data_IF_231884090007
#
_entry.id   IF_231884090007
#
_cell.length_a   1.000
_cell.length_b   1.000
_cell.length_c   1.000
_cell.angle_alpha   90.00
_cell.angle_beta   90.00
_cell.angle_gamma   90.00
#
_symmetry.space_group_name_H-M   'P 1'
#
loop_
_entity.id
_entity.type
_entity.pdbx_description
1 polymer ?
#
# COMPACT_ATOMS: atom_id res chain seq x y z
N UNK A 1 17.90 1.26 15.35
CA UNK A 1 18.50 0.85 14.10
C UNK A 1 19.99 0.49 14.40
N UNK A 2 20.84 1.12 15.26
CA UNK A 2 21.92 0.69 15.81
C UNK A 2 22.20 -0.42 16.44
N UNK A 3 21.23 -0.82 17.41
CA UNK A 3 21.40 -2.40 18.03
C UNK A 3 21.02 -3.55 17.31
N UNK A 4 20.29 -2.89 16.38
CA UNK A 4 20.02 -4.04 15.00
C UNK A 4 21.14 -4.61 14.32
N UNK A 5 21.97 -3.59 13.60
CA UNK A 5 22.96 -3.90 12.61
C UNK A 5 24.17 -4.30 14.05
N UNK A 6 24.05 -3.62 15.00
CA UNK A 6 25.21 -4.62 15.77
C UNK A 6 24.62 -6.31 15.76
N UNK A 7 23.75 -6.58 16.01
CA UNK A 7 23.18 -8.17 15.96
C UNK A 7 22.78 -9.14 14.90
N UNK A 8 23.06 -8.17 13.96
CA UNK A 8 22.55 -9.19 12.65
C UNK A 8 24.11 -8.00 11.98
N UNK A 9 24.57 -9.50 11.11
CA UNK A 9 25.33 -9.83 9.78
C UNK A 9 24.66 -9.23 8.38
N UNK A 10 25.00 -8.48 7.52
CA UNK A 10 24.55 -7.95 6.31
C UNK A 10 24.17 -9.39 5.58
N UNK A 11 25.67 -10.10 5.55
CA UNK A 11 25.77 -11.47 4.70
C UNK A 11 24.99 -12.30 4.98
N UNK A 12 24.75 -12.57 6.60
CA UNK A 12 23.45 -13.78 6.86
C UNK A 12 22.08 -13.06 6.39
N UNK A 13 21.87 -11.30 6.70
CA UNK A 13 20.19 -11.09 6.23
C UNK A 13 20.31 -11.35 5.01
N UNK A 14 21.01 -10.95 3.83
CA UNK A 14 21.00 -11.02 2.82
C UNK A 14 21.11 -12.64 1.82
N UNK A 15 21.93 -13.47 2.85
CA UNK A 15 21.35 -15.12 2.54
C UNK A 15 20.17 -15.58 2.14
N UNK A 16 19.44 -15.07 3.11
CA UNK A 16 17.86 -15.47 3.70
C UNK A 16 17.45 -14.93 1.96
N UNK A 17 17.82 -14.30 1.19
CA UNK A 17 16.86 -13.77 0.53
C UNK A 17 17.65 -14.09 -1.24
N UNK A 18 18.86 -14.16 -0.86
CA UNK A 18 19.72 -14.51 -2.14
C UNK A 18 20.64 -15.83 -2.11
N UNK A 19 21.15 -16.23 -3.45
CA UNK A 19 22.84 -17.12 -2.96
C UNK A 19 23.88 -16.38 -3.04
N UNK A 20 24.38 -16.39 -2.31
CA UNK A 20 25.92 -15.55 -2.08
C UNK A 20 26.91 -16.12 -2.15
N UNK A 21 27.74 -15.74 -3.14
CA UNK A 21 29.51 -16.73 -3.02
C UNK A 21 30.46 -16.06 -2.76
N UNK A 22 31.73 -16.63 -2.38
CA UNK A 22 32.54 -16.42 -1.96
C UNK A 22 33.41 -15.29 -2.88
N UNK A 23 33.88 -14.00 -3.02
CA UNK A 23 34.60 -13.11 -3.53
C UNK A 23 35.86 -12.79 -2.90
N UNK A 24 36.95 -13.35 -2.38
CA UNK A 24 37.69 -12.63 -1.39
C UNK A 24 37.19 -12.59 -0.24
N UNK A 25 37.26 -11.20 0.21
CA UNK A 25 36.91 -10.45 1.96
C UNK A 25 35.26 -10.35 1.66
N UNK A 26 34.83 -10.17 -0.14
CA UNK A 26 33.80 -9.86 -0.09
C UNK A 26 33.05 -10.99 -0.29
N UNK A 27 31.51 -10.92 -0.80
CA UNK A 27 30.64 -11.87 -1.18
C UNK A 27 29.99 -11.03 -2.33
N UNK A 28 29.95 -11.98 -3.67
CA UNK A 28 28.69 -11.63 -4.61
C UNK A 28 27.88 -12.66 -5.10
N UNK A 29 27.07 -12.07 -6.09
CA UNK A 29 25.73 -12.87 -6.71
C UNK A 29 24.75 -12.12 -8.02
N UNK A 30 24.31 -12.30 -8.25
CA UNK A 30 23.26 -12.07 -9.52
C UNK A 30 22.57 -10.91 -8.71
N UNK A 31 22.59 -9.61 -9.25
CA UNK A 31 21.56 -8.65 -9.01
C UNK A 31 19.77 -9.26 -8.80
N UNK A 32 19.21 -9.21 -7.56
CA UNK A 32 17.71 -9.68 -7.84
C UNK A 32 17.16 -8.40 -8.25
N UNK A 33 17.68 -7.05 -8.52
CA UNK A 33 17.32 -5.85 -8.66
C UNK A 33 17.04 -5.63 -10.46
N UNK A 34 18.18 -6.17 -10.99
CA UNK A 34 18.27 -5.99 -12.53
C UNK A 34 18.29 -7.58 -12.96
N UNK A 35 18.47 -7.82 -14.45
CA UNK A 35 18.63 -9.33 -15.42
C UNK A 35 19.89 -9.16 -15.43
N UNK A 36 21.04 -10.04 -15.26
CA UNK A 36 22.21 -10.23 -15.28
C UNK A 36 22.72 -11.39 -15.48
N UNK A 37 23.81 -12.28 -16.45
CA UNK A 37 24.17 -13.37 -17.02
C UNK A 37 25.43 -13.88 -15.69
N UNK A 38 26.06 -12.45 -15.13
CA UNK A 38 27.12 -12.78 -14.30
C UNK A 38 27.03 -11.99 -13.30
N UNK A 39 27.63 -12.37 -11.71
CA UNK A 39 27.24 -11.51 -10.72
C UNK A 39 27.95 -10.12 -10.62
N UNK A 40 26.85 -9.07 -9.90
CA UNK A 40 28.13 -7.80 -10.07
C UNK A 40 27.22 -7.37 -9.11
N UNK A 41 26.38 -7.97 -8.14
CA UNK A 41 25.86 -7.53 -6.68
C UNK A 41 27.38 -7.84 -5.31
N UNK A 42 27.87 -7.02 -5.17
CA UNK A 42 28.91 -7.55 -4.18
C UNK A 42 28.16 -7.07 -2.50
N UNK A 43 28.83 -7.47 -1.76
CA UNK A 43 28.45 -7.55 0.03
C UNK A 43 29.92 -7.18 0.29
N UNK A 44 29.79 -6.79 1.15
CA UNK A 44 30.81 -6.08 1.69
C UNK A 44 30.55 -6.60 3.66
N UNK A 45 30.72 -7.28 4.22
CA UNK A 45 30.55 -7.72 5.51
C UNK A 45 30.98 -7.06 6.56
N UNK A 46 32.46 -6.29 6.57
CA UNK A 46 33.02 -5.59 7.06
C UNK A 46 32.78 -3.87 7.08
N UNK A 47 32.10 -3.50 6.10
CA UNK A 47 31.57 -2.53 5.77
C UNK A 47 30.28 -2.20 6.27
N UNK A 48 29.40 -3.88 6.43
CA UNK A 48 27.83 -3.48 6.28
C UNK A 48 27.27 -3.31 5.24
N UNK A 49 27.70 -3.21 3.93
CA UNK A 49 27.03 -2.54 2.56
C UNK A 49 27.21 -3.65 1.37
N UNK A 50 25.92 -3.43 0.77
CA UNK A 50 26.04 -4.10 -0.55
C UNK A 50 26.19 -2.48 -1.54
N UNK A 51 27.11 -3.39 -2.66
CA UNK A 51 26.65 -2.33 -3.97
C UNK A 51 26.29 -3.60 -5.22
N UNK A 52 25.57 -2.94 -6.49
CA UNK A 52 25.38 -3.47 -7.69
C UNK A 52 26.40 -2.74 -8.62
N UNK A 53 27.33 -3.44 -9.36
CA UNK A 53 27.99 -2.36 -10.48
C UNK A 53 27.25 -2.81 -11.39
N UNK A 54 26.51 -3.04 -11.44
CA UNK A 54 25.27 -3.77 -13.10
C UNK A 54 24.50 -2.66 -13.15
N UNK A 55 23.59 -2.00 -11.88
CA UNK A 55 22.68 -1.45 -12.25
C UNK A 55 22.60 -0.30 -10.61
N UNK A 56 24.25 0.21 -10.62
CA UNK A 56 24.59 1.36 -9.80
C UNK A 56 23.93 1.08 -8.27
N UNK A 57 22.59 0.45 -8.08
CA UNK A 57 22.34 0.76 -6.67
C UNK A 57 22.86 0.24 -5.35
N UNK A 58 22.89 0.77 -4.44
CA UNK A 58 23.20 0.11 -2.99
C UNK A 58 22.83 0.64 -2.04
N UNK A 59 23.48 -0.08 -0.83
CA UNK A 59 22.99 0.70 0.75
C UNK A 59 23.86 -0.76 1.74
N UNK A 60 22.84 -0.24 2.51
CA UNK A 60 22.71 -1.63 4.09
C UNK A 60 21.56 -2.75 3.82
N UNK A 61 21.79 -3.56 4.99
CA UNK A 61 21.01 -4.27 5.15
C UNK A 61 18.93 -3.60 5.42
N UNK A 62 19.30 -2.65 5.97
CA UNK A 62 17.59 -2.10 5.64
C UNK A 62 17.05 -1.33 4.29
N UNK A 63 18.07 -0.84 3.67
CA UNK A 63 18.05 -0.61 2.36
C UNK A 63 17.77 -1.70 1.51
N UNK A 64 18.52 -3.19 1.56
CA UNK A 64 18.24 -3.93 0.88
C UNK A 64 17.00 -4.60 0.94
N UNK A 65 16.49 -4.46 2.20
CA UNK A 65 15.05 -5.24 2.46
C UNK A 65 13.84 -4.31 2.14
N UNK A 66 14.02 -2.92 2.32
CA UNK A 66 13.02 -2.07 1.62
C UNK A 66 12.98 -2.14 0.39
N UNK A 67 13.91 -2.59 -0.88
CA UNK A 67 13.82 -2.86 -1.92
C UNK A 67 13.30 -4.03 -2.59
N UNK A 68 14.41 -5.11 -1.68
CA UNK A 68 13.55 -6.63 -1.83
C UNK A 68 12.17 -7.20 -1.57
N UNK A 69 11.11 -6.54 -1.02
CA UNK A 69 10.54 -7.00 0.38
C UNK A 69 9.46 -5.65 -0.65
N UNK A 70 9.69 -4.27 -1.19
CA UNK A 70 9.21 -3.68 -1.73
C UNK A 70 8.39 -2.69 -0.69
N UNK A 71 8.98 -2.45 0.85
CA UNK A 71 8.34 -1.74 2.14
C UNK A 71 8.92 -0.52 2.47
N UNK A 72 8.34 0.32 3.09
CA UNK A 72 8.94 1.58 3.97
C UNK A 72 9.94 0.56 5.29
N UNK A 73 10.44 1.94 5.56
CA UNK A 73 11.56 2.12 6.36
C UNK A 73 11.17 0.69 7.40
N UNK A 74 10.08 1.62 7.91
CA UNK A 74 9.45 0.89 9.62
C UNK A 74 9.14 -0.34 9.19
N UNK A 75 8.56 -0.98 8.50
CA UNK A 75 8.70 -2.49 8.18
C UNK A 75 9.79 -3.34 7.93
N UNK A 76 10.91 -2.89 7.29
CA UNK A 76 12.01 -3.16 7.16
C UNK A 76 12.54 -3.29 8.42
N UNK A 77 12.72 -2.20 9.44
CA UNK A 77 12.92 -2.58 10.39
C UNK A 77 12.60 -3.33 11.95
N UNK A 78 10.86 -3.43 11.30
CA UNK A 78 10.74 -4.30 11.91
C UNK A 78 10.75 -5.85 12.03
N UNK A 79 10.63 -6.51 10.50
CA UNK A 79 11.59 -7.32 10.33
C UNK A 79 13.04 -8.00 10.17
N UNK A 80 14.04 -6.75 10.45
CA UNK A 80 15.24 -6.89 11.20
C UNK A 80 15.38 -6.98 12.83
N UNK A 81 14.45 -6.46 13.19
CA UNK A 81 14.47 -6.11 14.80
C UNK A 81 13.71 -7.55 15.11
N UNK A 82 12.77 -8.09 14.49
CA UNK A 82 12.67 -9.35 14.80
C UNK A 82 13.52 -10.33 14.22
N UNK A 83 14.23 -10.74 13.69
CA UNK A 83 15.11 -11.21 13.48
C UNK A 83 16.46 -10.90 14.08
N UNK A 84 16.56 -10.20 15.10
CA UNK A 84 18.16 -9.97 15.81
C UNK A 84 17.86 -10.21 17.12
N UNK A 85 16.17 -10.57 17.41
CA UNK A 85 15.81 -10.58 18.58
C UNK A 85 15.58 -9.31 19.29
N UNK A 86 15.85 -7.98 18.55
CA UNK A 86 15.73 -6.46 19.22
C UNK A 86 13.77 -6.20 19.50
N UNK A 87 13.47 -6.04 20.44
CA UNK A 87 12.34 -5.53 21.07
C UNK A 87 12.13 -4.16 20.60
N UNK A 88 11.25 -3.76 19.43
CA UNK A 88 11.06 -2.55 18.90
C UNK A 88 10.55 -1.40 19.97
N UNK A 89 10.80 -1.00 21.00
CA UNK A 89 10.00 -0.81 22.15
C UNK A 89 9.24 0.71 21.04
N UNK A 90 7.90 0.39 21.84
CA UNK A 90 6.71 1.73 21.41
C UNK A 90 7.34 2.96 21.57
N UNK A 91 8.10 3.79 22.37
CA UNK A 91 8.70 4.95 22.26
C UNK A 91 10.20 5.08 21.64
N UNK A 92 10.71 4.34 21.17
CA UNK A 92 11.14 5.08 20.12
C UNK A 92 10.96 6.01 19.03
N UNK A 93 11.61 7.19 18.66
CA UNK A 93 11.00 8.67 18.22
C UNK A 93 10.22 8.74 16.92
N UNK A 94 10.53 7.46 16.36
CA UNK A 94 10.57 6.73 14.81
C UNK A 94 9.07 6.07 15.25
N UNK A 95 8.98 4.29 15.73
CA UNK A 95 8.46 3.52 16.07
C UNK A 95 7.08 4.14 16.42
N UNK A 96 6.65 4.83 17.55
CA UNK A 96 5.90 5.33 17.69
C UNK A 96 5.16 6.25 16.81
N UNK A 97 5.62 7.10 16.08
CA UNK A 97 4.61 8.26 14.99
C UNK A 97 4.55 7.43 13.69
N UNK A 98 5.06 6.47 12.97
CA UNK A 98 4.51 5.26 12.17
C UNK A 98 3.26 4.67 12.78
N UNK A 99 3.81 4.14 14.26
CA UNK A 99 2.61 3.02 14.61
C UNK A 99 1.01 4.06 14.87
N UNK A 100 1.57 5.42 14.88
CA UNK A 100 0.40 6.00 15.12
C UNK A 100 -0.87 6.29 13.51
N UNK A 101 0.26 6.38 12.90
CA UNK A 101 -0.53 6.21 11.22
C UNK A 101 -0.84 5.17 11.09
N UNK A 102 -0.26 4.11 11.16
CA UNK A 102 -1.23 2.74 11.03
C UNK A 102 -2.61 2.97 11.60
N UNK A 103 -2.73 2.93 12.91
CA UNK A 103 -3.68 3.41 13.94
C UNK A 103 -4.75 4.39 13.63
N UNK A 104 -4.42 5.23 12.73
CA UNK A 104 -5.53 6.48 12.49
C UNK A 104 -6.17 5.82 11.41
N UNK A 105 -5.24 5.40 10.30
CA UNK A 105 -5.56 4.63 8.68
C UNK A 105 -6.73 3.56 9.34
N UNK A 106 -6.44 2.99 10.45
CA UNK A 106 -7.02 1.48 10.58
C UNK A 106 -8.34 2.24 11.18
N UNK A 107 -8.50 3.10 12.12
CA UNK A 107 -9.78 3.94 12.80
C UNK A 107 -10.47 4.31 11.49
N UNK A 108 -9.77 5.39 10.70
CA UNK A 108 -10.34 5.55 9.59
C UNK A 108 -11.19 5.05 8.54
N UNK A 109 -10.53 3.50 8.13
CA UNK A 109 -11.46 2.55 7.87
C UNK A 109 -12.55 2.10 8.87
N UNK A 110 -12.22 1.76 9.30
CA UNK A 110 -13.44 1.05 10.49
C UNK A 110 -14.44 2.20 10.62
N UNK A 111 -14.33 3.50 10.73
CA UNK A 111 -15.49 4.55 10.46
C UNK A 111 -16.06 4.77 8.99
N UNK A 112 -15.57 4.47 8.11
CA UNK A 112 -15.78 4.45 6.61
C UNK A 112 -16.56 3.33 6.43
N UNK A 113 -16.40 2.19 6.96
CA UNK A 113 -16.94 0.88 7.16
C UNK A 113 -18.59 1.05 7.65
N UNK A 114 -18.36 1.75 8.68
CA UNK A 114 -19.24 2.01 9.82
C UNK A 114 -20.57 2.55 8.77
N UNK A 115 -19.61 3.69 8.23
CA UNK A 115 -21.08 4.68 7.11
C UNK A 115 -21.65 3.76 6.31
N UNK A 116 -20.66 3.24 5.96
CA UNK A 116 -21.94 2.24 5.00
C UNK A 116 -22.70 1.14 5.09
N UNK A 117 -22.06 0.40 6.28
CA UNK A 117 -22.98 -0.68 6.95
C UNK A 117 -24.10 -0.37 7.94
N UNK A 118 -24.46 1.05 8.02
CA UNK A 118 -25.07 1.66 9.31
C UNK A 118 -26.68 0.64 9.23
N UNK A 119 -27.12 0.01 10.22
CA UNK A 119 -28.34 -0.31 10.32
C UNK A 119 -29.40 0.37 9.59
N UNK A 120 -29.61 1.65 10.38
CA UNK A 120 -30.19 3.47 9.84
C UNK A 120 -29.53 3.77 9.00
N UNK A 121 -29.72 3.68 7.76
CA UNK A 121 -28.91 4.70 7.04
C UNK A 121 -30.14 5.79 6.44
N UNK A 122 -28.52 7.25 6.88
CA UNK A 122 -29.45 8.48 6.00
C UNK A 122 -29.59 8.08 4.79
N UNK A 123 -30.14 9.12 4.23
CA UNK A 123 -30.02 9.25 2.63
C UNK A 123 -28.86 8.78 1.52
N UNK A 124 -28.32 9.92 2.24
CA UNK A 124 -26.64 9.81 1.59
C UNK A 124 -26.27 8.39 1.69
N UNK A 125 -26.20 7.65 2.77
CA UNK A 125 -25.89 6.00 3.18
C UNK A 125 -26.43 5.08 2.16
N UNK A 126 -27.71 5.39 2.11
CA UNK A 126 -28.71 4.12 0.98
C UNK A 126 -28.19 4.68 -0.17
N UNK A 127 -28.14 5.82 -0.98
CA UNK A 127 -27.88 6.09 -2.35
C UNK A 127 -26.15 5.61 -2.76
N UNK A 128 -25.32 5.35 -1.52
CA UNK A 128 -23.57 5.10 -1.20
C UNK A 128 -24.20 3.05 -1.52
N UNK A 129 -25.20 2.61 -0.65
CA UNK A 129 -25.34 1.30 -0.98
C UNK A 129 -25.67 1.04 -2.39
N UNK A 130 -26.78 1.86 -2.70
CA UNK A 130 -27.09 1.22 -3.91
C UNK A 130 -26.43 1.35 -5.58
N UNK A 131 -25.95 2.80 -5.17
CA UNK A 131 -24.13 2.93 -6.16
C UNK A 131 -23.40 1.71 -6.29
N UNK A 132 -23.35 0.97 -5.20
CA UNK A 132 -21.89 -0.40 -4.83
C UNK A 132 -22.98 -1.58 -5.47
N UNK A 133 -24.15 -1.50 -5.15
CA UNK A 133 -24.68 -2.68 -5.75
C UNK A 133 -25.16 -2.62 -7.16
N UNK A 134 -25.60 -1.38 -7.73
CA UNK A 134 -25.70 -1.16 -9.07
C UNK A 134 -24.56 -1.30 -10.00
N UNK A 135 -23.39 -1.11 -9.20
CA UNK A 135 -21.88 -1.59 -9.61
C UNK A 135 -21.24 -2.94 -9.62
N UNK A 136 -22.46 -3.75 -9.08
CA UNK A 136 -22.71 -5.24 -9.01
C UNK A 136 -21.90 -5.96 -7.93
N UNK A 137 -21.23 -5.09 -7.02
CA UNK A 137 -20.35 -5.77 -5.60
C UNK A 137 -21.69 -6.47 -4.73
N UNK A 138 -21.09 -7.71 -4.34
CA UNK A 138 -21.94 -8.37 -3.32
C UNK A 138 -21.40 -8.28 -1.68
N UNK A 139 -22.30 -8.02 -0.81
CA UNK A 139 -21.97 -8.27 0.29
C UNK A 139 -20.99 -8.31 1.04
N UNK A 140 -20.75 -10.05 0.80
CA UNK A 140 -18.95 -10.49 1.06
C UNK A 140 -17.97 -9.63 0.09
N UNK A 141 -18.13 -9.42 -1.09
CA UNK A 141 -16.59 -8.70 -1.70
C UNK A 141 -16.79 -6.95 -0.56
N UNK A 142 -18.24 -6.45 -0.68
CA UNK A 142 -17.62 -5.11 0.08
C UNK A 142 -16.83 -5.26 2.16
N UNK A 143 -17.60 -6.83 2.86
CA UNK A 143 -16.77 -6.96 4.16
C UNK A 143 -15.38 -7.42 3.71
N UNK A 144 -14.75 -8.20 2.29
CA UNK A 144 -13.80 -8.37 2.58
C UNK A 144 -13.12 -7.99 1.94
N UNK A 145 -13.40 -6.68 1.21
CA UNK A 145 -12.40 -5.32 0.70
C UNK A 145 -12.39 -4.45 1.67
N UNK A 146 -13.28 -4.78 2.89
CA UNK A 146 -13.52 -3.29 3.92
C UNK A 146 -14.03 -2.04 3.20
N UNK A 147 -14.92 -2.37 2.11
CA UNK A 147 -15.28 -1.20 1.69
C UNK A 147 -16.17 -0.06 2.21
N UNK A 148 -16.13 0.97 2.38
CA UNK A 148 -16.65 1.83 2.86
C UNK A 148 -17.39 3.26 2.00
N UNK A 149 -17.62 4.76 3.08
CA UNK A 149 -18.27 5.50 2.68
C UNK A 149 -17.70 7.03 3.64
N UNK A 150 -17.56 7.57 2.66
CA UNK A 150 -16.61 8.92 3.47
C UNK A 150 -17.83 9.71 3.19
N UNK A 151 -18.37 10.58 4.82
CA UNK A 151 -19.93 11.37 4.43
C UNK A 151 -19.65 12.39 3.62
N UNK A 152 -20.75 13.05 3.12
CA UNK A 152 -20.33 14.57 2.46
C UNK A 152 -19.88 15.49 3.80
N UNK A 153 -20.40 14.92 4.59
CA UNK A 153 -20.20 16.56 5.33
C UNK A 153 -18.77 17.08 5.54
N UNK A 154 -17.99 18.19 5.87
CA UNK A 154 -16.73 18.71 5.90
C UNK A 154 -15.75 18.30 6.80
N UNK A 155 -16.49 17.50 7.69
CA UNK A 155 -14.98 16.96 9.08
C UNK A 155 -15.78 15.95 9.97
N UNK A 156 -16.54 15.10 9.38
CA UNK A 156 -17.24 13.45 9.99
C UNK A 156 -16.09 12.49 10.03
N UNK A 157 -14.89 12.33 9.83
CA UNK A 157 -13.88 11.61 9.81
C UNK A 157 -13.19 12.80 11.13
N UNK A 158 -12.63 13.18 10.87
CA UNK A 158 -11.77 14.33 11.72
C UNK A 158 -12.51 14.71 13.21
N UNK A 159 -13.73 14.73 13.27
CA UNK A 159 -14.47 14.76 14.51
C UNK A 159 -14.71 13.26 15.06
N UNK A 160 -14.64 11.84 14.39
CA UNK A 160 -14.49 11.01 15.07
C UNK A 160 -13.00 10.21 14.93
N UNK A 161 -12.37 11.10 14.74
CA UNK A 161 -10.81 10.34 15.34
C UNK A 161 -10.92 11.44 16.22
N UNK A 162 -11.22 13.28 16.44
CA UNK A 162 -10.46 13.36 17.48
C UNK A 162 -11.17 12.91 18.83
N UNK A 163 -12.65 12.48 18.52
CA UNK A 163 -13.13 12.07 19.68
C UNK A 163 -12.73 10.84 20.21
N UNK A 164 -12.14 9.63 19.34
CA UNK A 164 -11.53 8.34 19.65
C UNK A 164 -9.74 8.81 20.21
N UNK A 165 -9.62 10.59 20.39
CA UNK A 165 -8.59 10.80 21.16
C UNK A 165 -7.04 10.64 20.23
N UNK A 166 -7.14 10.29 18.81
CA UNK A 166 -6.25 10.17 17.89
C UNK A 166 -5.95 11.84 17.62
N UNK A 167 -4.10 11.71 17.96
CA UNK A 167 -3.65 13.28 17.94
C UNK A 167 -3.65 13.66 16.34
N UNK A 168 -4.18 14.83 16.50
CA UNK A 168 -4.40 15.63 15.05
C UNK A 168 -3.31 15.89 14.19
N UNK A 169 -1.75 15.99 14.31
CA UNK A 169 -0.67 15.98 13.60
C UNK A 169 -0.69 14.27 12.93
N UNK A 170 -1.18 13.48 13.86
CA UNK A 170 -0.65 11.89 13.30
C UNK A 170 -2.28 11.58 12.12
N UNK A 171 -3.17 12.08 12.42
CA UNK A 171 -4.26 12.29 11.07
C UNK A 171 -3.68 12.98 9.75
N UNK A 172 -3.43 13.91 10.16
CA UNK A 172 -3.28 15.42 9.46
C UNK A 172 -1.72 14.27 8.33
N UNK A 173 -1.26 14.05 8.89
CA UNK A 173 0.51 13.15 8.40
C UNK A 173 -0.04 11.52 7.86
N UNK A 174 -1.18 10.93 8.12
CA UNK A 174 -1.83 9.98 7.68
C UNK A 174 -2.65 10.25 6.52
N UNK A 175 -2.46 11.83 6.03
CA UNK A 175 -3.49 11.96 4.83
C UNK A 175 -4.60 12.14 4.73
N UNK A 176 -5.13 12.26 6.45
CA UNK A 176 -6.91 11.91 6.13
C UNK A 176 -7.73 12.98 6.33
N UNK A 177 -7.09 14.37 6.31
CA UNK A 177 -7.90 15.42 6.33
C UNK A 177 -6.50 16.45 6.00
N UNK A 178 -7.16 17.94 5.83
CA UNK A 178 -6.71 18.68 4.97
C UNK A 178 -6.42 19.77 6.08
N UNK A 179 -5.40 20.92 6.05
CA UNK A 179 -5.40 22.42 7.18
C UNK A 179 -5.90 23.04 6.04
N UNK A 180 -6.52 24.10 6.40
CA UNK A 180 -6.51 25.43 5.85
C UNK A 180 -5.77 26.13 5.93
N UNK A 181 -5.42 27.39 4.95
CA UNK A 181 -5.08 28.33 5.24
C UNK A 181 -5.17 29.17 6.91
N UNK A 182 -6.28 29.02 7.39
CA UNK A 182 -6.94 29.79 8.44
C UNK A 182 -6.80 29.16 9.49
N UNK A 183 -6.20 27.53 9.09
CA UNK A 183 -6.19 26.41 10.15
C UNK A 183 -7.21 25.58 10.61
N UNK A 184 -8.42 25.99 10.13
CA UNK A 184 -9.37 24.51 10.30
C UNK A 184 -8.93 23.52 9.83
N UNK A 185 -9.56 22.56 9.99
CA UNK A 185 -9.08 21.29 9.64
C UNK A 185 -10.48 20.59 8.48
N UNK A 186 -10.02 20.01 7.33
CA UNK A 186 -11.61 19.26 6.80
C UNK A 186 -11.07 18.29 6.26
N UNK A 187 -12.21 17.07 5.76
CA UNK A 187 -11.65 16.00 5.50
C UNK A 187 -11.12 15.84 4.29
N UNK A 188 -10.35 14.96 3.88
CA UNK A 188 -9.65 14.84 2.30
C UNK A 188 -10.82 13.98 1.43
N UNK A 189 -11.21 13.28 2.07
CA UNK A 189 -11.98 12.04 1.25
C UNK A 189 -13.69 12.85 2.12
N UNK A 190 -15.18 12.92 0.69
CA UNK A 190 -16.25 13.53 1.21
C UNK A 190 -16.97 13.55 0.18
N UNK A 191 -17.82 12.79 0.26
CA UNK A 191 -18.96 12.07 -0.47
C UNK A 191 -18.65 10.64 -1.78
N UNK A 192 -17.66 9.87 -0.87
CA UNK A 192 -17.21 8.86 -1.83
C UNK A 192 -17.39 7.51 -0.97
N UNK A 193 -17.34 6.71 -2.02
CA UNK A 193 -17.40 5.36 -2.16
C UNK A 193 -15.80 5.12 -1.60
N UNK A 194 -15.04 4.53 -0.78
CA UNK A 194 -13.98 4.37 0.21
C UNK A 194 -13.14 2.95 -0.25
N UNK A 195 -12.15 2.94 -0.66
CA UNK A 195 -11.24 1.70 -0.69
C UNK A 195 -9.60 1.58 0.13
N UNK A 196 -9.67 0.64 0.76
CA UNK A 196 -8.65 0.59 1.80
C UNK A 196 -7.62 0.37 0.52
N UNK A 197 -6.47 0.80 0.41
CA UNK A 197 -5.22 0.43 0.21
C UNK A 197 -4.07 -0.20 1.31
N UNK A 198 -3.46 -1.58 0.84
CA UNK A 198 -2.94 -1.98 1.96
C UNK A 198 -1.48 -2.79 1.75
N UNK A 199 -0.78 -2.27 2.64
CA UNK A 199 0.62 -3.01 2.21
C UNK A 199 0.41 -4.28 1.97
N UNK A 200 1.94 -4.85 1.95
CA UNK A 200 2.43 -6.19 1.54
C UNK A 200 1.82 -7.10 2.91
N UNK A 201 1.94 -6.74 3.89
CA UNK A 201 1.53 -7.41 5.30
C UNK A 201 -0.12 -7.22 5.74
N UNK A 202 -0.73 -6.73 4.73
CA UNK A 202 -2.35 -6.45 4.89
C UNK A 202 -2.14 -5.20 6.20
N UNK A 203 -2.11 -4.09 6.12
CA UNK A 203 -2.33 -2.93 6.97
C UNK A 203 -2.23 -2.03 6.04
N UNK A 204 -3.35 -1.13 6.26
CA UNK A 204 -3.58 -0.13 5.56
C UNK A 204 -3.06 0.81 5.79
N UNK A 205 -2.29 1.60 4.72
CA UNK A 205 -1.82 2.77 4.58
C UNK A 205 -1.92 3.81 4.02
N UNK A 206 -3.45 3.47 3.20
CA UNK A 206 -3.90 4.80 2.82
C UNK A 206 -5.39 4.19 2.07
N UNK A 207 -5.84 5.10 1.28
CA UNK A 207 -7.17 5.10 0.53
C UNK A 207 -7.48 5.62 -0.50
N UNK A 208 -8.27 5.05 -1.86
CA UNK A 208 -8.69 5.69 -2.92
C UNK A 208 -10.33 5.69 -2.31
N UNK A 209 -10.78 6.90 -2.75
CA UNK A 209 -12.01 7.34 -2.65
C UNK A 209 -12.76 7.57 -4.90
N UNK A 210 -14.33 6.88 -4.76
CA UNK A 210 -14.59 7.10 -6.06
C UNK A 210 -15.77 7.95 -5.34
N UNK A 211 -15.85 9.42 -6.00
CA UNK A 211 -17.11 10.18 -5.87
C UNK A 211 -18.31 9.75 -6.60
N UNK A 212 -19.52 9.37 -5.62
CA UNK A 212 -20.97 9.73 -5.93
C UNK A 212 -21.25 10.11 -6.68
N UNK A 213 -21.99 9.67 -7.77
CA UNK A 213 -22.55 10.66 -9.13
C UNK A 213 -23.52 11.53 -8.72
N UNK A 214 -24.67 11.42 -7.31
CA UNK A 214 -25.09 12.41 -6.82
C UNK A 214 -24.04 13.38 -6.43
N UNK A 215 -23.18 13.55 -5.87
CA UNK A 215 -22.23 14.62 -5.57
C UNK A 215 -22.15 15.14 -6.31
N UNK A 216 -21.81 14.94 -7.45
CA UNK A 216 -20.94 15.67 -8.98
C UNK A 216 -22.52 16.12 -9.42
N UNK A 217 -23.76 15.66 -8.97
CA UNK A 217 -24.59 16.56 -10.00
C UNK A 217 -25.22 17.64 -8.63
N UNK A 218 -24.89 17.59 -7.45
CA UNK A 218 -25.40 18.32 -6.35
C UNK A 218 -23.92 19.80 -6.36
N UNK A 219 -23.00 19.36 -6.78
CA UNK A 219 -22.00 20.52 -6.69
C UNK A 219 -21.35 21.40 -7.64
N UNK A 220 -22.03 21.00 -8.84
CA UNK A 220 -22.02 21.28 -10.07
C UNK A 220 -20.31 21.45 -10.81
N UNK A 221 -19.33 21.19 -9.94
CA UNK A 221 -18.15 21.03 -10.03
C UNK A 221 -17.45 19.40 -10.72
N UNK A 222 -16.79 19.43 -11.49
CA UNK A 222 -15.68 18.59 -11.96
C UNK A 222 -15.05 18.10 -11.27
N UNK A 223 -15.91 16.93 -9.89
CA UNK A 223 -15.09 16.94 -8.82
C UNK A 223 -14.18 15.31 -9.22
N UNK A 224 -13.26 15.26 -9.14
CA UNK A 224 -11.87 13.86 -9.62
C UNK A 224 -13.12 12.99 -9.55
N UNK A 225 -13.11 11.72 -10.95
CA UNK A 225 -13.81 10.50 -10.46
C UNK A 225 -13.24 9.89 -9.37
N UNK A 226 -11.86 9.88 -8.75
CA UNK A 226 -10.96 8.74 -7.78
C UNK A 226 -10.44 10.24 -7.47
N UNK A 227 -9.76 10.29 -6.03
CA UNK A 227 -9.07 10.87 -5.46
C UNK A 227 -7.94 9.63 -4.64
N UNK A 228 -6.64 9.92 -4.50
CA UNK A 228 -6.13 8.48 -3.46
C UNK A 228 -5.58 9.71 -2.64
N UNK A 229 -4.89 8.68 -1.33
CA UNK A 229 -3.90 8.94 -0.48
C UNK A 229 -3.01 10.12 -1.00
N UNK A 230 -2.38 11.21 -0.10
CA UNK A 230 -1.42 12.03 -0.67
C UNK A 230 0.24 10.86 -0.21
N UNK A 231 1.30 11.23 -0.89
CA UNK A 231 2.24 10.23 -0.22
C UNK A 231 2.79 10.46 1.01
N UNK A 232 3.09 9.59 2.00
CA UNK A 232 2.83 9.43 3.57
C UNK A 232 4.19 8.79 4.01
N UNK A 233 4.43 8.75 5.14
CA UNK A 233 5.64 7.87 5.63
C UNK A 233 5.38 6.51 5.50
N UNK A 234 4.44 5.98 5.38
CA UNK A 234 3.60 4.60 5.44
C UNK A 234 3.24 4.08 3.75
N UNK A 235 2.66 5.27 2.98
CA UNK A 235 2.00 4.60 1.66
C UNK A 235 2.80 5.66 0.71
N UNK A 236 3.25 4.82 0.05
CA UNK A 236 4.21 5.43 -1.09
C UNK A 236 3.19 4.46 -2.57
N UNK A 237 2.54 5.52 -3.73
CA UNK A 237 1.85 5.05 -4.60
C UNK A 237 2.17 4.15 -5.60
N UNK A 238 3.51 4.43 -5.66
CA UNK A 238 4.65 3.72 -6.85
C UNK A 238 5.12 2.12 -6.28
N UNK A 239 4.06 2.04 -5.21
CA UNK A 239 5.11 0.66 -4.55
C UNK A 239 3.58 -0.43 -4.44
N UNK A 240 2.41 0.61 -4.34
CA UNK A 240 1.11 0.07 -3.95
C UNK A 240 0.03 -0.39 -4.99
N UNK A 241 -0.41 -1.83 -5.19
CA UNK A 241 -0.93 -2.70 -6.14
C UNK A 241 -2.25 -3.32 -5.68
N UNK A 242 -2.81 -2.59 -5.95
CA UNK A 242 -4.51 -2.76 -5.08
C UNK A 242 -4.61 -4.33 -5.27
N UNK A 243 -5.22 -4.98 -3.90
CA UNK A 243 -5.50 -6.26 -3.91
C UNK A 243 -4.05 -7.40 -3.43
N UNK A 244 -3.04 -6.60 -3.72
CA UNK A 244 -1.81 -7.98 -3.92
C UNK A 244 -1.58 -8.56 -2.78
N UNK A 245 -1.64 -8.08 -1.22
CA UNK A 245 -2.02 -8.41 -0.14
C UNK A 245 -2.60 -10.14 0.03
N UNK A 246 -3.71 -9.77 -0.72
CA UNK A 246 -4.70 -11.66 -1.31
C UNK A 246 -4.18 -11.88 -2.14
N UNK A 247 -3.77 -11.48 -3.16
CA UNK A 247 -3.69 -11.83 -4.99
C UNK A 247 -2.62 -13.04 -4.36
N UNK A 248 -1.19 -12.53 -3.81
CA UNK A 248 -0.14 -13.31 -3.55
C UNK A 248 0.59 -14.36 -3.90
N UNK A 249 -0.44 -15.10 -3.00
CA UNK A 249 -0.63 -16.47 -3.15
C UNK A 249 -1.21 -17.11 -4.40
N UNK A 250 -2.17 -16.50 -4.67
CA UNK A 250 -2.47 -17.62 -5.98
C UNK A 250 -1.99 -16.82 -7.01
N UNK A 251 -0.93 -15.91 -7.28
CA UNK A 251 -0.08 -15.18 -8.01
C UNK A 251 1.12 -16.57 -8.03
N UNK A 252 1.55 -16.53 -6.59
CA UNK A 252 2.59 -18.15 -6.54
C UNK A 252 2.73 -18.60 -7.35
N UNK A 253 1.24 -19.08 -6.83
CA UNK A 253 0.92 -20.58 -7.27
C UNK A 253 0.73 -21.33 -8.71
N UNK A 254 0.07 -20.55 -8.91
CA UNK A 254 -0.21 -20.02 -10.75
C UNK A 254 0.87 -19.37 -11.91
N UNK A 255 2.48 -19.25 -10.78
CA UNK A 255 2.72 -17.91 -11.75
C UNK A 255 2.32 -16.91 -12.67
N UNK A 256 1.62 -16.83 -12.32
CA UNK A 256 0.40 -16.08 -13.61
C UNK A 256 -0.02 -14.59 -12.52
N UNK A 257 0.48 -13.53 -12.84
CA UNK A 257 -0.40 -12.18 -12.22
C UNK A 257 -1.30 -11.02 -13.16
N UNK A 258 -2.66 -11.46 -13.18
CA UNK A 258 -3.64 -10.34 -13.98
C UNK A 258 -3.42 -9.00 -13.37
N UNK A 259 -3.30 -8.40 -14.41
CA UNK A 259 -3.02 -6.73 -13.81
C UNK A 259 -3.91 -5.74 -14.59
N UNK A 260 -5.06 -5.31 -13.82
CA UNK A 260 -6.12 -4.32 -14.50
C UNK A 260 -6.04 -2.98 -13.90
N UNK A 261 -6.53 -2.14 -14.64
CA UNK A 261 -6.67 -0.14 -14.39
C UNK A 261 -7.18 -0.32 -12.86
N UNK A 262 -8.42 -0.52 -12.15
CA UNK A 262 -9.12 -0.19 -11.18
C UNK A 262 -9.65 -0.76 -10.35
N UNK A 263 -9.82 0.01 -9.42
CA UNK A 263 -10.31 -1.08 -8.10
C UNK A 263 -12.06 -1.79 -8.11
N UNK A 264 -12.56 -1.58 -9.21
CA UNK A 264 -13.91 -2.22 -9.52
C UNK A 264 -13.61 -3.08 -10.58
N UNK A 265 -12.75 -2.89 -11.41
CA UNK A 265 -12.33 -3.96 -12.16
C UNK A 265 -11.79 -5.44 -11.11
N UNK A 266 -10.49 -5.16 -10.39
CA UNK A 266 -10.31 -5.85 -9.47
C UNK A 266 -10.82 -7.11 -8.60
N UNK A 267 -12.35 -6.13 -8.38
CA UNK A 267 -13.02 -6.36 -7.18
C UNK A 267 -14.24 -7.54 -7.99
N UNK A 268 -14.43 -6.79 -9.03
CA UNK A 268 -15.64 -7.74 -10.47
C UNK A 268 -14.45 -9.23 -10.44
N UNK A 269 -13.81 -8.99 -10.91
CA UNK A 269 -12.83 -10.27 -11.32
C UNK A 269 -12.69 -11.16 -10.17
N UNK A 270 -12.32 -10.69 -9.13
CA UNK A 270 -12.50 -11.42 -7.76
C UNK A 270 -13.22 -12.11 -7.26
N UNK A 271 -14.26 -11.53 -7.54
CA UNK A 271 -15.74 -11.94 -6.85
C UNK A 271 -15.91 -13.46 -7.73
N UNK A 272 -15.87 -13.32 -9.44
CA UNK A 272 -15.64 -14.25 -10.12
C UNK A 272 -14.94 -15.21 -10.20
N UNK A 273 -13.75 -15.69 -9.31
CA UNK A 273 -13.00 -16.67 -8.42
C UNK A 273 -11.46 -16.67 -9.02
N UNK A 274 -11.27 -15.38 -9.45
CA UNK A 274 -9.95 -15.01 -10.27
C UNK A 274 -9.22 -14.26 -9.25
N UNK A 275 -7.93 -15.21 -8.72
CA UNK A 275 -8.00 -14.58 -7.53
C UNK A 275 -6.59 -14.32 -7.48
N UNK A 276 -6.04 -14.51 -9.06
CA UNK A 276 -4.66 -14.15 -9.29
C UNK A 276 -4.44 -12.85 -9.77
N UNK A 277 -5.55 -11.82 -9.61
CA UNK A 277 -5.79 -10.26 -9.97
C UNK A 277 -5.04 -9.38 -9.25
N UNK A 278 -4.56 -7.98 -9.70
CA UNK A 278 -4.44 -6.90 -8.81
C UNK A 278 -4.54 -5.84 -9.78
N UNK A 279 -4.92 -4.67 -9.35
CA UNK A 279 -4.97 -3.33 -10.11
C UNK A 279 -3.99 -2.25 -9.32
N UNK A 280 -3.73 -1.63 -10.69
CA UNK A 280 -2.38 -0.87 -10.66
C UNK A 280 -3.46 0.84 -9.85
N UNK A 281 -4.89 1.20 -9.45
CA UNK A 281 -5.26 1.83 -8.93
C UNK A 281 -5.26 3.30 -9.21
N UNK A 282 -5.31 3.71 -11.24
CA UNK A 282 -5.03 4.86 -11.41
C UNK A 282 -3.37 5.63 -11.20
N UNK A 283 -3.01 4.40 -11.70
CA UNK A 283 -1.04 4.91 -12.05
C UNK A 283 -0.88 3.74 -12.94
N UNK A 284 0.27 4.52 -14.08
CA UNK A 284 0.91 3.39 -14.71
C UNK A 284 1.53 2.71 -13.81
N UNK A 285 1.61 1.32 -14.47
CA UNK A 285 2.82 0.48 -13.83
C UNK A 285 4.01 0.55 -13.75
N UNK A 286 4.69 0.38 -12.74
CA UNK A 286 5.80 1.34 -12.37
C UNK A 286 7.09 -0.07 -12.67
N UNK A 287 8.40 0.76 -12.47
CA UNK A 287 9.27 -0.48 -12.14
C UNK A 287 9.18 -1.15 -10.53
N UNK A 288 9.08 -0.22 -9.62
CA UNK A 288 8.50 -0.87 -8.65
C UNK A 288 7.82 -2.24 -8.72
N UNK A 289 6.39 -2.29 -8.95
CA UNK A 289 5.16 -3.07 -9.03
C UNK A 289 5.82 -4.21 -10.06
N UNK A 290 6.98 -3.81 -10.99
CA UNK A 290 7.03 -5.02 -11.89
C UNK A 290 8.05 -6.27 -10.86
N UNK A 291 8.85 -5.02 -10.26
CA UNK A 291 10.04 -5.79 -9.44
C UNK A 291 9.36 -6.86 -7.90
N UNK A 292 8.41 -6.05 -7.43
CA UNK A 292 7.13 -6.89 -6.64
C UNK A 292 6.70 -8.35 -7.05
N UNK A 293 6.62 -8.13 -8.58
CA UNK A 293 5.38 -9.03 -9.24
C UNK A 293 6.47 -10.02 -9.93
N UNK A 294 7.69 -9.78 -10.54
CA UNK A 294 8.70 -10.60 -11.02
C UNK A 294 9.35 -11.59 -10.22
N UNK A 295 8.71 -11.69 -8.48
CA UNK A 295 9.29 -13.04 -7.72
C UNK A 295 8.88 -13.84 -7.91
N UNK A 296 7.35 -13.55 -7.92
CA UNK A 296 6.44 -14.45 -7.88
C UNK A 296 5.45 -14.71 -8.72
N UNK A 297 5.96 -14.32 -10.08
CA UNK A 297 4.98 -14.20 -11.46
C UNK A 297 6.08 -14.59 -12.43
N UNK A 298 6.26 -15.37 -13.29
CA UNK A 298 6.87 -15.89 -14.70
C UNK A 298 6.03 -14.99 -15.68
N UNK A 299 4.54 -14.81 -15.68
CA UNK A 299 3.30 -14.24 -16.59
C UNK A 299 2.94 -13.38 -16.36
N UNK A 300 2.88 -12.43 -16.97
CA UNK A 300 1.98 -10.63 -16.60
C UNK A 300 0.92 -10.99 -18.13
N UNK A 301 -0.83 -10.97 -17.33
CA UNK A 301 -1.41 -10.54 -18.19
C UNK A 301 -1.65 -9.02 -17.94
N UNK A 302 -1.73 -8.44 -19.05
CA UNK A 302 -2.72 -6.87 -18.79
C UNK A 302 -3.79 -6.75 -19.26
N UNK A 303 -4.78 -6.46 -18.61
CA UNK A 303 -6.30 -6.25 -19.14
C UNK A 303 -6.65 -4.74 -18.58
N UNK A 304 -6.38 -4.07 -19.57
CA UNK A 304 -6.61 -2.34 -19.25
C UNK A 304 -7.63 -2.10 -20.55
N UNK A 305 -8.19 -1.13 -19.82
CA UNK A 305 -9.53 -0.29 -21.12
C UNK A 305 -8.91 -0.20 -22.21
N UNK A 306 -9.87 -0.39 -23.64
CA UNK A 306 -9.25 0.15 -24.49
C UNK A 306 -9.80 0.95 -25.22
N UNK A 307 -9.00 2.53 -24.64
CA UNK A 307 -9.13 3.56 -24.46
C UNK A 307 -7.62 4.07 -24.37
N UNK A 308 -7.77 5.56 -24.98
CA UNK A 308 -6.03 6.10 -25.13
C UNK A 308 -4.73 6.13 -23.92
N UNK A 309 -5.56 5.76 -22.68
CA UNK A 309 -4.82 5.71 -21.73
C UNK A 309 -4.66 4.57 -21.34
N UNK A 310 -5.15 3.23 -21.80
CA UNK A 310 -4.70 1.72 -21.48
C UNK A 310 -3.99 1.30 -22.65
N UNK A 311 -3.69 2.18 -23.60
CA UNK A 311 -2.85 2.02 -24.59
C UNK A 311 -1.38 2.60 -25.08
N UNK A 312 -1.64 3.12 -23.93
CA UNK A 312 -0.21 4.08 -23.27
C UNK A 312 0.34 4.01 -22.84
#
# INVERSE_FOLDING_TARGET
VQEIKSRLDIAEVLRGYIKLIPAGKNLKALCPFHKEKSPSFMVSPDRGSWHCFGCGIGGDMFAFVMKYENIEFFEAMKLLAEKAGVTVAAGAADGGAYRELYDANRAAKDFFMSQLTSAAPSAHQATARDYVKSRGLTAETISEFEIGLAPAVSDGLFRALTGARYAVPAIERAGLIIKSERGTYWDRFRGRVMFPLYNNFGKVVGFTGRVLPSEIAQTGFEAAKYVNSPETPIFNKSKILYGFHKSKSAIRDTKTAIVVEGQMDFLMMWQDGIKNVIASSGTALTMEHLLALRRIAETLILSFDADDAGLA
#
